data_IF_268431755485
#
_entry.id   IF_268431755485
#
_cell.length_a   1.000
_cell.length_b   1.000
_cell.length_c   1.000
_cell.angle_alpha   90.00
_cell.angle_beta   90.00
_cell.angle_gamma   90.00
#
_symmetry.space_group_name_H-M   'P 1'
#
loop_
_entity.id
_entity.type
_entity.pdbx_description
1 polymer ?
#
# COMPACT_ATOMS: atom_id res chain seq x y z
N UNK A 1 -8.26 25.48 14.53
CA UNK A 1 -7.69 24.00 14.30
C UNK A 1 -7.03 23.33 13.33
N UNK A 2 -8.13 22.88 12.19
CA UNK A 2 -7.91 21.87 10.97
C UNK A 2 -7.22 22.82 10.35
N UNK A 3 -7.26 23.90 10.08
CA UNK A 3 -5.39 24.80 9.45
C UNK A 3 -4.40 24.50 9.91
N UNK A 4 -4.52 24.53 11.19
CA UNK A 4 -2.84 24.14 11.85
C UNK A 4 -2.59 22.29 11.43
N UNK A 5 -3.71 21.66 11.90
CA UNK A 5 -3.39 19.88 11.06
C UNK A 5 -2.89 19.77 9.98
N UNK A 6 -3.36 20.86 8.71
CA UNK A 6 -3.22 20.85 7.64
C UNK A 6 -1.31 21.36 7.02
N UNK A 7 -1.33 22.59 8.25
CA UNK A 7 0.14 22.96 7.62
C UNK A 7 1.18 22.41 8.00
N UNK A 8 1.02 21.06 9.13
CA UNK A 8 2.11 20.16 9.12
C UNK A 8 2.13 18.67 7.94
N UNK A 9 1.06 18.20 7.90
CA UNK A 9 0.99 17.35 6.79
C UNK A 9 -0.72 17.20 6.26
N UNK A 10 -0.43 16.94 4.80
CA UNK A 10 -2.08 16.36 4.18
C UNK A 10 -2.68 15.74 5.81
N UNK A 11 -3.87 15.27 5.85
CA UNK A 11 -4.59 15.04 6.01
C UNK A 11 -6.25 14.25 5.61
N UNK A 12 -6.89 13.42 5.70
CA UNK A 12 -7.68 13.02 4.67
C UNK A 12 -9.21 13.40 5.43
N UNK A 13 -10.05 13.71 5.16
CA UNK A 13 -11.48 14.10 5.47
C UNK A 13 -11.74 13.59 6.95
N UNK A 14 -11.44 12.49 6.95
CA UNK A 14 -11.80 11.21 8.53
C UNK A 14 -10.74 11.42 9.40
N UNK A 15 -9.52 11.97 9.16
CA UNK A 15 -8.70 12.39 10.05
C UNK A 15 -9.04 13.81 10.81
N UNK A 16 -9.57 14.94 9.61
CA UNK A 16 -10.01 16.07 10.74
C UNK A 16 -11.17 16.04 11.27
N UNK A 17 -12.27 15.10 10.64
CA UNK A 17 -13.56 14.67 11.19
C UNK A 17 -13.34 14.51 12.93
N UNK A 18 -12.55 13.13 13.04
CA UNK A 18 -12.57 12.87 14.38
C UNK A 18 -11.56 13.55 15.18
N UNK A 19 -10.27 14.65 14.81
CA UNK A 19 -10.14 15.53 15.65
C UNK A 19 -11.45 16.70 15.77
N UNK A 20 -11.96 17.25 15.27
CA UNK A 20 -13.15 17.77 15.30
C UNK A 20 -13.90 17.42 16.43
N UNK A 21 -14.11 16.07 16.58
CA UNK A 21 -15.11 15.15 17.46
C UNK A 21 -14.67 15.15 18.44
N UNK A 22 -13.19 15.31 18.83
CA UNK A 22 -13.07 15.04 19.70
C UNK A 22 -12.45 16.41 20.61
N UNK A 23 -12.77 17.19 19.96
CA UNK A 23 -13.32 18.87 20.28
C UNK A 23 -13.79 19.13 21.02
N UNK A 24 -15.07 18.06 21.15
CA UNK A 24 -16.60 17.93 21.43
C UNK A 24 -17.34 18.93 20.25
N UNK A 25 -16.87 18.75 19.24
CA UNK A 25 -17.82 19.89 18.02
C UNK A 25 -18.78 18.65 17.37
N UNK A 26 -19.49 19.06 17.36
CA UNK A 26 -20.93 18.23 17.03
C UNK A 26 -20.62 17.85 15.12
N UNK A 27 -21.32 16.80 15.04
CA UNK A 27 -21.37 16.50 13.84
C UNK A 27 -21.89 17.47 12.62
N UNK A 28 -22.87 18.24 13.01
CA UNK A 28 -23.49 18.79 12.23
C UNK A 28 -22.39 20.59 11.98
N UNK A 29 -21.59 20.52 13.17
CA UNK A 29 -20.89 21.93 12.72
C UNK A 29 -19.27 21.29 11.94
N UNK A 30 -18.89 20.22 12.71
CA UNK A 30 -17.71 19.67 12.24
C UNK A 30 -17.66 19.42 10.09
N UNK A 31 -19.00 18.97 9.81
CA UNK A 31 -19.43 19.10 8.67
C UNK A 31 -19.68 19.58 7.82
N UNK A 32 -20.11 21.42 7.93
CA UNK A 32 -19.99 22.36 7.89
C UNK A 32 -18.62 22.69 7.41
N UNK A 33 -17.62 22.32 8.93
CA UNK A 33 -16.17 22.92 8.66
C UNK A 33 -15.69 22.42 7.16
N UNK A 34 -15.92 20.94 7.39
CA UNK A 34 -15.31 19.88 6.32
C UNK A 34 -15.38 20.35 4.84
N UNK A 35 -16.54 20.74 5.00
CA UNK A 35 -17.37 20.87 3.48
C UNK A 35 -16.99 22.28 3.08
N UNK A 36 -16.66 23.53 3.61
CA UNK A 36 -15.75 24.26 3.29
C UNK A 36 -14.60 24.70 3.05
N UNK A 37 -14.17 23.64 3.24
CA UNK A 37 -12.23 22.94 3.55
C UNK A 37 -12.22 22.39 2.17
N UNK A 38 -13.58 21.50 2.24
CA UNK A 38 -12.93 20.78 0.40
C UNK A 38 -13.75 21.91 -0.43
N UNK A 39 -14.69 22.42 -0.39
CA UNK A 39 -14.64 23.59 -1.77
C UNK A 39 -13.83 24.54 -2.10
N UNK A 40 -12.82 24.92 -1.09
CA UNK A 40 -11.78 25.48 -1.37
C UNK A 40 -10.37 25.07 -1.05
N UNK A 41 -10.44 23.76 -1.81
CA UNK A 41 -9.49 22.72 -2.09
C UNK A 41 -8.58 22.91 -1.16
N UNK A 42 -8.75 22.76 0.26
CA UNK A 42 -7.54 22.52 1.27
C UNK A 42 -8.28 21.19 2.00
N UNK A 43 -9.13 20.10 1.70
CA UNK A 43 -8.87 18.95 1.81
C UNK A 43 -9.33 17.97 0.06
N UNK A 44 -8.47 16.88 0.18
CA UNK A 44 -8.61 16.74 -0.90
C UNK A 44 -8.05 14.73 -1.03
N UNK A 45 -9.18 14.21 -0.75
CA UNK A 45 -8.97 12.89 -0.54
C UNK A 45 -8.58 11.75 -1.48
N UNK A 46 -8.66 12.31 -2.96
CA UNK A 46 -8.41 11.58 -3.92
C UNK A 46 -6.96 12.16 -4.02
N UNK A 47 -6.55 13.45 -3.72
CA UNK A 47 -5.02 13.50 -3.90
C UNK A 47 -4.05 13.24 -2.30
N UNK A 48 -4.49 13.03 -1.96
CA UNK A 48 -4.46 12.54 -0.28
C UNK A 48 -3.69 10.80 -0.73
N UNK A 49 -4.86 10.18 -1.51
CA UNK A 49 -4.45 8.80 -2.02
C UNK A 49 -3.63 8.47 -3.34
N UNK A 50 -3.73 9.46 -3.94
CA UNK A 50 -2.36 8.95 -4.79
C UNK A 50 -1.25 9.25 -4.65
N UNK A 51 -0.80 10.71 -3.83
CA UNK A 51 0.20 10.79 -3.03
C UNK A 51 0.91 9.56 -2.10
N UNK A 52 -0.59 9.10 -1.61
CA UNK A 52 -0.11 8.12 -0.45
C UNK A 52 0.57 6.99 -1.00
N UNK A 53 -0.43 6.54 -2.02
CA UNK A 53 -0.18 5.03 -2.46
C UNK A 53 1.29 5.47 -3.44
N UNK A 54 1.88 6.43 -4.01
CA UNK A 54 3.38 6.69 -5.01
C UNK A 54 4.29 6.66 -3.91
N UNK A 55 4.00 6.93 -2.22
CA UNK A 55 5.05 7.26 -1.44
C UNK A 55 5.31 5.80 -1.42
N UNK A 56 4.08 5.02 -0.66
CA UNK A 56 4.14 4.09 -0.12
C UNK A 56 4.79 2.57 -1.05
N UNK A 57 4.03 2.38 -2.52
CA UNK A 57 5.13 1.91 -3.32
C UNK A 57 5.91 2.26 -3.65
N UNK A 58 6.58 3.29 -3.47
CA UNK A 58 8.24 3.74 -3.86
C UNK A 58 8.92 3.39 -2.73
N UNK A 59 8.50 3.78 -1.29
CA UNK A 59 9.72 3.75 -0.50
C UNK A 59 9.55 1.93 0.65
N UNK A 60 8.45 1.89 0.62
CA UNK A 60 8.03 0.90 1.16
C UNK A 60 7.85 -1.01 1.08
N UNK A 61 7.98 -0.55 -0.43
CA UNK A 61 7.30 -1.41 -1.74
C UNK A 61 6.25 -2.21 -1.25
N UNK A 62 4.74 -1.44 -0.75
CA UNK A 62 4.03 -1.86 -0.44
C UNK A 62 2.77 -2.27 -1.73
N UNK A 63 2.43 -3.52 -1.66
CA UNK A 63 1.43 -4.04 -2.68
C UNK A 63 0.26 -3.69 -2.97
N UNK A 64 -0.88 -3.61 -3.98
CA UNK A 64 -2.32 -3.12 -3.77
C UNK A 64 -3.01 -3.33 -2.72
N UNK A 65 -3.27 -4.53 -2.06
CA UNK A 65 -3.90 -4.70 -0.96
C UNK A 65 -3.50 -4.19 -0.19
N UNK A 66 -2.05 -3.83 0.43
CA UNK A 66 -1.72 -3.46 1.82
C UNK A 66 -1.88 -2.16 1.37
N UNK A 67 -1.83 -1.40 0.52
CA UNK A 67 -2.22 -0.12 0.06
C UNK A 67 -3.49 0.53 0.60
N UNK A 68 -4.69 -0.50 -0.32
CA UNK A 68 -6.08 -0.24 0.21
C UNK A 68 -6.63 -0.11 1.56
N UNK A 69 -5.57 -1.32 2.28
CA UNK A 69 -6.15 -1.25 3.61
C UNK A 69 -5.31 -0.22 4.37
N UNK A 70 -4.54 0.52 4.02
CA UNK A 70 -3.73 1.47 4.76
C UNK A 70 -4.95 2.75 4.26
N UNK A 71 -5.60 3.27 3.11
CA UNK A 71 -6.01 3.95 3.04
C UNK A 71 -7.30 4.12 3.63
N UNK A 72 -7.77 3.27 3.93
CA UNK A 72 -9.06 2.61 4.44
C UNK A 72 -8.75 3.03 6.28
N UNK A 73 -7.96 2.91 6.53
CA UNK A 73 -7.86 3.06 8.17
C UNK A 73 -7.54 4.69 7.95
N UNK A 74 -6.82 5.12 6.56
CA UNK A 74 -6.90 6.46 7.19
C UNK A 74 -8.57 7.31 6.97
N UNK A 75 -9.32 6.63 6.74
CA UNK A 75 -10.49 6.83 6.18
C UNK A 75 -11.01 7.45 5.18
N UNK A 76 -9.93 6.83 3.91
CA UNK A 76 -10.35 7.20 2.55
C UNK A 76 -11.34 6.31 2.00
N UNK A 77 -12.64 6.47 1.39
CA UNK A 77 -13.19 5.93 0.87
C UNK A 77 -13.05 4.90 -0.34
N UNK A 78 -13.92 3.46 -0.33
CA UNK A 78 -13.21 2.43 -1.03
C UNK A 78 -12.94 2.98 -2.84
N UNK A 79 -14.40 3.69 -3.16
CA UNK A 79 -13.78 4.36 -4.38
C UNK A 79 -12.79 5.17 -4.49
N UNK A 80 -12.56 6.04 -3.95
CA UNK A 80 -11.45 7.06 -3.86
C UNK A 80 -10.15 5.98 -4.02
N UNK A 81 -9.96 5.03 -2.69
CA UNK A 81 -9.32 4.01 -3.01
C UNK A 81 -8.67 3.12 -3.78
N UNK A 82 -9.91 2.73 -4.39
CA UNK A 82 -9.65 2.06 -5.79
C UNK A 82 -9.30 2.65 -7.07
N UNK A 83 -9.57 3.89 -7.77
CA UNK A 83 -8.99 5.05 -8.40
C UNK A 83 -7.02 5.53 -8.03
N UNK A 84 -7.05 5.65 -6.89
CA UNK A 84 -5.66 6.05 -6.55
C UNK A 84 -4.55 4.12 -6.89
N UNK A 85 -5.54 3.46 -6.63
CA UNK A 85 -5.04 2.00 -6.99
C UNK A 85 -4.60 1.63 -8.75
N UNK A 86 -5.70 2.03 -9.56
CA UNK A 86 -5.59 2.12 -10.39
C UNK A 86 -4.49 2.76 -11.18
N UNK A 87 -3.95 4.31 -11.07
CA UNK A 87 -2.51 4.85 -10.96
C UNK A 87 -1.56 3.98 -11.67
N UNK A 88 -1.15 2.87 -10.44
CA UNK A 88 -0.03 1.56 -10.53
C UNK A 88 -0.73 0.70 -11.44
N UNK A 89 0.32 0.56 -12.17
CA UNK A 89 0.22 -0.42 -13.55
C UNK A 89 0.44 -2.02 -12.72
N UNK A 90 -0.09 -3.23 -13.16
CA UNK A 90 0.83 -4.45 -13.22
C UNK A 90 1.42 -4.51 -13.32
N UNK A 91 2.42 -4.12 -14.02
CA UNK A 91 3.74 -3.64 -14.20
C UNK A 91 4.90 -3.60 -13.55
N UNK A 92 4.54 -2.16 -13.03
CA UNK A 92 5.08 -1.64 -11.59
C UNK A 92 4.80 -2.63 -10.57
N UNK A 93 3.93 -2.66 -10.41
CA UNK A 93 3.35 -3.71 -9.07
C UNK A 93 4.65 -5.14 -9.40
N UNK A 94 4.38 -5.84 -10.27
CA UNK A 94 5.13 -6.70 -10.36
C UNK A 94 6.55 -6.67 -10.34
N UNK A 95 7.18 -5.42 -11.41
CA UNK A 95 8.60 -4.96 -11.07
C UNK A 95 8.61 -4.39 -9.89
N UNK A 96 8.00 -4.18 -9.04
CA UNK A 96 8.66 -3.83 -7.65
C UNK A 96 8.46 -5.16 -7.20
N UNK A 97 7.66 -6.22 -6.66
CA UNK A 97 7.89 -7.42 -6.16
C UNK A 97 9.10 -8.23 -6.26
N UNK A 98 10.01 -7.93 -7.97
CA UNK A 98 10.83 -8.39 -8.34
C UNK A 98 11.97 -7.58 -7.56
N UNK A 99 11.95 -6.77 -7.61
CA UNK A 99 13.71 -5.57 -6.81
C UNK A 99 13.27 -6.50 -5.59
N UNK A 100 11.79 -6.26 -4.52
CA UNK A 100 12.09 -6.88 -3.04
C UNK A 100 12.64 -8.03 -2.99
N UNK A 101 12.12 -9.37 -3.91
CA UNK A 101 12.66 -10.35 -4.06
C UNK A 101 13.93 -10.32 -4.24
N UNK A 102 14.97 -9.72 -5.42
CA UNK A 102 16.07 -9.87 -5.71
C UNK A 102 17.19 -9.27 -4.46
N UNK A 103 16.43 -8.04 -4.08
CA UNK A 103 17.13 -7.88 -3.15
C UNK A 103 17.38 -8.64 -1.90
N UNK A 104 16.30 -9.17 -1.17
CA UNK A 104 16.25 -10.11 -0.66
C UNK A 104 17.09 -11.28 -0.80
N UNK A 105 17.37 -11.63 -1.68
CA UNK A 105 18.04 -13.11 -2.10
C UNK A 105 19.47 -13.17 -1.54
N UNK A 106 20.24 -11.38 -2.29
CA UNK A 106 21.10 -11.15 -1.52
C UNK A 106 21.33 -11.10 -0.26
N UNK A 107 20.66 -11.15 0.69
CA UNK A 107 20.76 -11.29 1.89
C UNK A 107 20.16 -12.30 2.73
N UNK A 108 20.24 -13.16 2.18
CA UNK A 108 18.73 -14.54 2.66
C UNK A 108 19.97 -15.83 2.43
N UNK A 109 20.10 -15.85 3.92
CA UNK A 109 21.07 -17.40 3.92
C UNK A 109 19.56 -18.53 4.39
N UNK A 110 19.35 -19.41 3.27
CA UNK A 110 18.53 -20.22 3.91
C UNK A 110 19.17 -21.78 3.77
N UNK A 111 19.10 -22.72 4.36
CA UNK A 111 19.51 -23.69 4.43
C UNK A 111 19.35 -25.10 3.46
N UNK A 112 17.80 -24.69 2.97
CA UNK A 112 17.30 -25.22 1.94
C UNK A 112 15.99 -24.61 1.45
N UNK A 113 15.40 -25.09 0.14
CA UNK A 113 14.80 -23.86 -1.02
C UNK A 113 13.07 -24.22 -0.69
N UNK A 114 12.93 -25.11 0.38
CA UNK A 114 11.70 -24.73 0.87
C UNK A 114 11.57 -23.57 1.76
N UNK A 115 12.27 -23.27 2.38
CA UNK A 115 12.38 -22.54 3.56
C UNK A 115 12.48 -21.17 2.82
N UNK A 116 13.11 -21.18 1.65
CA UNK A 116 13.65 -19.85 0.81
C UNK A 116 12.33 -19.46 0.37
N UNK A 117 11.90 -20.16 0.01
CA UNK A 117 10.16 -19.75 -0.86
C UNK A 117 9.31 -19.82 0.13
N UNK A 118 9.29 -20.49 1.27
CA UNK A 118 8.63 -19.63 2.43
C UNK A 118 8.74 -18.54 2.79
N UNK A 119 9.99 -17.71 3.47
CA UNK A 119 10.49 -16.64 3.66
C UNK A 119 10.14 -15.74 2.46
N UNK A 120 10.20 -15.84 1.22
CA UNK A 120 10.39 -14.84 -0.07
C UNK A 120 8.69 -14.94 -0.46
N UNK A 121 8.05 -15.55 -0.23
CA UNK A 121 6.27 -15.62 -0.36
C UNK A 121 5.64 -14.76 1.08
N UNK A 122 6.25 -15.26 1.94
CA UNK A 122 5.70 -14.83 3.31
C UNK A 122 5.57 -13.05 3.33
N UNK A 123 7.38 -12.86 2.76
CA UNK A 123 6.90 -10.98 2.96
C UNK A 123 6.34 -11.15 1.77
N UNK A 124 6.34 -11.40 0.56
CA UNK A 124 5.69 -10.36 -0.18
C UNK A 124 4.30 -10.49 0.03
N UNK A 125 3.70 -11.51 0.62
CA UNK A 125 2.46 -11.50 1.56
C UNK A 125 2.09 -10.71 2.79
N UNK A 126 3.09 -10.56 3.46
CA UNK A 126 2.68 -9.28 4.46
C UNK A 126 2.72 -7.89 3.59
N UNK A 127 3.60 -8.06 2.57
CA UNK A 127 3.67 -6.82 1.68
C UNK A 127 2.06 -6.37 1.25
N UNK A 128 1.16 -7.43 1.25
CA UNK A 128 -0.16 -6.72 0.21
C UNK A 128 0.02 -7.34 -1.19
N UNK A 129 1.62 -8.27 -1.58
CA UNK A 129 0.88 -8.55 -2.85
C UNK A 129 0.35 -10.09 -3.06
N UNK A 130 -0.59 -10.17 -4.21
CA UNK A 130 -1.51 -11.42 -4.48
C UNK A 130 -0.96 -12.58 -4.29
N UNK A 131 -1.35 -14.00 -3.77
CA UNK A 131 -0.79 -15.01 -3.76
C UNK A 131 0.29 -15.21 -5.19
N UNK A 132 -0.98 -15.63 -6.31
CA UNK A 132 -0.31 -15.56 -7.33
C UNK A 132 0.70 -15.14 -8.06
N UNK A 133 0.36 -13.48 -7.68
CA UNK A 133 2.07 -12.61 -7.99
C UNK A 133 3.34 -13.19 -7.30
N UNK A 134 3.03 -13.36 -5.45
CA UNK A 134 4.03 -14.09 -5.27
C UNK A 134 4.87 -14.78 -5.84
N UNK A 135 3.66 -15.85 -5.80
CA UNK A 135 4.70 -17.45 -5.92
C UNK A 135 5.30 -17.04 -7.58
N UNK A 136 4.67 -16.73 -8.50
CA UNK A 136 5.32 -16.26 -9.87
C UNK A 136 6.49 -15.92 -10.04
N UNK A 137 6.49 -14.31 -9.36
CA UNK A 137 7.79 -13.59 -9.05
C UNK A 137 8.82 -14.75 -8.39
N UNK A 138 8.26 -15.21 -7.37
CA UNK A 138 9.43 -15.76 -6.64
C UNK A 138 10.21 -17.40 -7.34
N UNK A 139 9.43 -17.98 -7.98
CA UNK A 139 9.09 -18.93 -8.99
C UNK A 139 10.63 -18.34 -9.86
N UNK A 140 10.47 -17.20 -10.37
CA UNK A 140 10.91 -16.81 -11.90
C UNK A 140 12.52 -15.93 -11.34
N UNK A 141 12.31 -15.51 -9.99
CA UNK A 141 13.82 -14.99 -9.66
C UNK A 141 14.65 -15.93 -9.07
N UNK A 142 14.16 -17.04 -8.55
CA UNK A 142 14.97 -18.05 -8.08
C UNK A 142 15.65 -18.87 -9.22
N UNK A 143 14.67 -19.09 -10.30
CA UNK A 143 15.31 -19.55 -11.70
C UNK A 143 16.56 -18.73 -12.71
N UNK A 144 15.81 -17.48 -12.15
CA UNK A 144 17.25 -16.51 -12.88
C UNK A 144 18.43 -16.10 -11.83
N UNK A 145 18.51 -16.48 -10.81
CA UNK A 145 19.14 -16.83 -9.47
C UNK A 145 20.15 -17.74 -9.72
N UNK A 146 19.95 -19.06 -10.98
CA UNK A 146 20.69 -20.33 -10.69
C UNK A 146 19.84 -21.70 -9.84
N UNK A 147 19.11 -21.21 -9.02
CA UNK A 147 18.51 -21.59 -7.91
C UNK A 147 17.28 -22.60 -8.92
N UNK A 148 17.78 -24.23 -9.27
CA UNK A 148 16.69 -25.03 -9.18
C UNK A 148 15.81 -25.24 -7.92
N UNK A 149 14.43 -24.93 -8.10
CA UNK A 149 13.36 -25.71 -7.17
C UNK A 149 12.55 -26.05 -8.10
N UNK A 150 12.17 -27.53 -8.07
CA UNK A 150 10.92 -28.01 -8.70
C UNK A 150 9.48 -27.62 -7.17
N UNK A 151 9.90 -27.22 -6.57
CA UNK A 151 8.98 -26.55 -5.45
C UNK A 151 7.50 -26.33 -6.19
N UNK A 152 7.86 -25.26 -7.38
CA UNK A 152 6.99 -24.13 -7.62
C UNK A 152 6.08 -24.50 -8.84
N UNK A 153 6.78 -26.11 -9.32
CA UNK A 153 6.80 -26.16 -11.41
C UNK A 153 5.00 -27.15 -10.96
N UNK A 154 4.38 -26.67 -9.77
CA UNK A 154 2.92 -27.49 -9.80
C UNK A 154 1.85 -26.42 -10.51
N UNK A 155 0.47 -27.21 -10.78
CA UNK A 155 -0.43 -25.69 -11.54
C UNK A 155 -1.13 -25.11 -9.97
N UNK A 156 -1.35 -24.04 -10.29
CA UNK A 156 -1.89 -22.88 -9.62
C UNK A 156 -2.86 -23.26 -9.85
#
# INVERSE_FOLDING_TARGET
MCLRLLTVRPRTRAELRQALLRKEITDQVADQVLGRLDEVGLIDDAAFADLWVRSRHTHQGLGRRALAMELRRKGVADDVAADAMATVDDEAEEERARQLVRKRLRSLTAADDTARVRKLVGMLARRGYSEGLAFRVVRDELRAAGEETDLLDGPL
#
